data_IF_902269400128
#
_entry.id   IF_902269400128
#
_cell.length_a   1.000
_cell.length_b   1.000
_cell.length_c   1.000
_cell.angle_alpha   90.00
_cell.angle_beta   90.00
_cell.angle_gamma   90.00
#
_symmetry.space_group_name_H-M   'P 1'
#
loop_
_entity.id
_entity.type
_entity.pdbx_description
1 polymer ?
#
# COMPACT_ATOMS: atom_id res chain seq x y z
N UNK A 1 9.57 4.91 -1.84
CA UNK A 1 10.48 3.87 -1.26
C UNK A 1 11.96 4.56 -0.96
N UNK A 2 13.02 4.39 0.23
CA UNK A 2 13.94 5.49 0.16
C UNK A 2 15.04 3.79 1.07
N UNK A 3 16.19 4.08 0.34
CA UNK A 3 16.92 3.03 0.99
C UNK A 3 18.13 4.21 1.71
N UNK A 4 18.42 3.51 2.87
CA UNK A 4 19.50 4.40 3.93
C UNK A 4 20.22 3.52 3.45
N UNK A 5 21.52 4.31 3.04
CA UNK A 5 22.72 2.93 3.17
C UNK A 5 23.53 3.84 4.42
N UNK A 6 24.84 2.99 4.56
CA UNK A 6 25.41 3.24 6.29
C UNK A 6 26.02 4.38 6.10
N UNK A 7 26.22 4.92 5.04
CA UNK A 7 27.24 6.30 5.29
C UNK A 7 26.16 7.34 5.07
N UNK A 8 24.83 7.50 5.21
CA UNK A 8 23.74 8.26 5.34
C UNK A 8 23.29 8.52 4.57
N UNK A 9 23.86 8.05 3.26
CA UNK A 9 23.24 8.70 1.97
C UNK A 9 21.49 8.41 1.87
N UNK A 10 20.80 8.63 1.15
CA UNK A 10 19.07 8.72 1.07
C UNK A 10 18.99 8.46 -0.24
N UNK A 11 18.58 7.52 -0.98
CA UNK A 11 18.45 7.55 -2.42
C UNK A 11 16.76 6.57 -2.39
N UNK A 12 16.12 7.43 -2.76
CA UNK A 12 14.71 7.37 -3.38
C UNK A 12 14.92 6.83 -4.84
N UNK A 13 14.31 5.69 -4.42
CA UNK A 13 13.73 4.90 -5.81
C UNK A 13 12.30 4.81 -6.53
N UNK A 14 11.72 4.46 -7.51
CA UNK A 14 10.61 4.11 -7.56
C UNK A 14 9.89 3.05 -7.97
N UNK A 15 8.96 2.17 -7.26
CA UNK A 15 8.43 1.06 -7.12
C UNK A 15 7.15 0.90 -7.61
N UNK A 16 6.97 -0.33 -8.00
CA UNK A 16 5.81 -0.66 -8.95
C UNK A 16 4.67 -0.99 -8.04
N UNK A 17 4.02 -0.81 -7.40
CA UNK A 17 2.35 -1.17 -6.72
C UNK A 17 1.86 -1.69 -7.10
N UNK A 18 1.62 -2.87 -7.10
CA UNK A 18 0.78 -4.26 -7.59
C UNK A 18 -0.31 -4.08 -7.44
N UNK A 19 -1.62 -3.15 -7.50
CA UNK A 19 -2.58 -3.31 -7.34
C UNK A 19 -3.60 -3.66 -8.23
N UNK A 20 -4.11 -5.25 -8.72
CA UNK A 20 -4.02 -5.89 -10.20
C UNK A 20 -5.72 -5.68 -10.39
N UNK A 21 -6.85 -5.63 -9.53
CA UNK A 21 -8.00 -5.42 -9.70
C UNK A 21 -8.71 -4.25 -8.82
N UNK A 22 -9.66 -3.96 -9.70
CA UNK A 22 -10.73 -2.60 -8.96
C UNK A 22 -11.06 -3.19 -7.16
N UNK A 23 -11.81 -4.36 -6.98
CA UNK A 23 -11.42 -4.47 -5.23
C UNK A 23 -10.02 -4.47 -4.52
N UNK A 24 -8.95 -4.70 -4.56
CA UNK A 24 -7.91 -4.48 -4.52
C UNK A 24 -7.88 -2.69 -4.16
N UNK A 25 -8.08 -2.01 -4.93
CA UNK A 25 -8.01 -0.47 -4.85
C UNK A 25 -8.77 -0.56 -3.80
N UNK A 26 -10.13 -0.65 -3.46
CA UNK A 26 -11.09 -0.16 -2.49
C UNK A 26 -10.74 -1.11 -1.32
N UNK A 27 -10.20 -2.24 -1.19
CA UNK A 27 -9.74 -2.80 -0.41
C UNK A 27 -8.69 -1.63 0.64
N UNK A 28 -7.64 -1.24 0.03
CA UNK A 28 -6.55 -0.43 0.01
C UNK A 28 -6.87 0.82 0.50
N UNK A 29 -7.68 1.77 -0.31
CA UNK A 29 -8.54 2.77 0.27
C UNK A 29 -9.17 2.87 1.81
N UNK A 30 -9.83 1.77 1.88
CA UNK A 30 -10.42 1.25 3.07
C UNK A 30 -9.38 0.53 3.69
N UNK A 31 -8.09 0.59 3.94
CA UNK A 31 -7.12 0.36 5.07
C UNK A 31 -7.11 -1.12 5.40
N UNK A 32 -7.49 -1.54 4.71
CA UNK A 32 -7.68 -3.07 4.65
C UNK A 32 -8.99 -4.13 4.17
N UNK A 33 -9.01 -5.13 3.50
CA UNK A 33 -10.32 -6.05 3.51
C UNK A 33 -10.79 -6.57 4.36
N UNK A 34 -10.40 -6.70 5.52
CA UNK A 34 -11.21 -7.21 7.07
C UNK A 34 -12.09 -5.56 7.12
N UNK A 35 -11.23 -4.03 7.13
CA UNK A 35 -12.29 -3.15 7.26
C UNK A 35 -13.13 -2.65 6.10
N UNK A 36 -13.07 -2.98 5.09
CA UNK A 36 -13.90 -3.01 4.11
C UNK A 36 -15.33 -3.97 4.33
N UNK A 37 -14.64 -4.94 4.74
CA UNK A 37 -15.95 -6.22 4.85
C UNK A 37 -17.05 -5.99 6.24
N UNK A 38 -16.30 -5.60 7.27
CA UNK A 38 -16.78 -5.08 8.21
C UNK A 38 -17.64 -3.84 8.30
N UNK A 39 -17.13 -3.16 7.22
CA UNK A 39 -18.19 -1.73 7.29
C UNK A 39 -18.92 -1.97 6.40
N UNK A 40 -19.42 -2.83 5.63
CA UNK A 40 -19.98 -3.80 4.52
C UNK A 40 -21.17 -4.36 5.11
N UNK A 41 -20.88 -5.28 6.24
CA UNK A 41 -21.85 -5.64 7.08
C UNK A 41 -22.79 -5.21 8.10
N UNK A 42 -22.73 -3.79 8.23
CA UNK A 42 -23.45 -3.00 9.27
C UNK A 42 -24.40 -2.37 8.05
#
# INVERSE_FOLDING_TARGET
CEIKYVDGTIKKIKLLCRIDTANEVEYYKHGGILQYVLRNMI
#
